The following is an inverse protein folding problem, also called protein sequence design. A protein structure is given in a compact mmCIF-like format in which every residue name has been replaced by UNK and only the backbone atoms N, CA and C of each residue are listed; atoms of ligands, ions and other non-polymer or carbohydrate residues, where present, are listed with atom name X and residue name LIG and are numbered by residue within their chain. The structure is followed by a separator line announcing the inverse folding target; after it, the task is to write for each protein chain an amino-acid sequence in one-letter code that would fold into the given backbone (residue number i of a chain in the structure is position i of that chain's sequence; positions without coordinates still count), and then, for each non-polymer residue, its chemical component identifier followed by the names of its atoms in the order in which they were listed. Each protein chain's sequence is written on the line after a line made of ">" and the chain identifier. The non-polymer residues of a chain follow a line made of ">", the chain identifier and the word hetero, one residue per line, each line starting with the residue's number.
data_IF_522280419839
#
_entry.id   IF_522280419839
#
_cell.length_a   1.000
_cell.length_b   1.000
_cell.length_c   1.000
_cell.angle_alpha   90.00
_cell.angle_beta   90.00
_cell.angle_gamma   90.00
#
_symmetry.space_group_name_H-M   'P 1'
#
loop_
_entity.id
_entity.type
_entity.pdbx_description
1 polymer ?
#
# COMPACT_ATOMS: atom_id res chain seq x y z
N UNK A 1 40.61 21.79 37.35
CA UNK A 1 40.20 20.71 36.11
C UNK A 1 39.19 19.95 37.17
N UNK A 2 37.78 20.16 36.19
CA UNK A 2 37.28 19.18 36.32
C UNK A 2 35.68 19.64 36.05
N UNK A 3 35.30 19.35 34.62
CA UNK A 3 34.06 19.99 34.16
C UNK A 3 33.04 18.61 34.52
N UNK A 4 32.75 18.67 35.22
CA UNK A 4 31.20 17.54 35.39
C UNK A 4 30.39 17.88 34.71
N UNK A 5 30.07 18.39 33.68
CA UNK A 5 28.69 17.80 32.95
C UNK A 5 27.60 16.84 33.70
N UNK A 6 26.52 17.82 34.08
CA UNK A 6 25.11 17.31 34.13
C UNK A 6 23.95 18.06 33.12
N UNK A 7 24.26 17.32 32.32
CA UNK A 7 22.88 17.84 31.32
C UNK A 7 21.51 17.15 32.00
N UNK A 8 21.01 18.17 32.24
CA UNK A 8 19.87 18.41 32.99
C UNK A 8 18.82 17.53 32.14
N UNK A 9 18.31 16.20 32.26
CA UNK A 9 17.31 15.75 31.92
C UNK A 9 16.20 16.68 31.94
N UNK A 10 15.47 16.50 30.97
CA UNK A 10 14.07 17.33 30.57
C UNK A 10 13.27 16.08 30.76
N UNK A 11 12.70 15.42 32.00
CA UNK A 11 11.81 14.17 31.95
C UNK A 11 10.10 15.48 31.57
N UNK A 12 9.28 15.31 30.99
CA UNK A 12 8.04 15.51 30.73
C UNK A 12 7.20 15.00 29.75
N UNK A 13 6.38 13.93 30.55
CA UNK A 13 5.09 13.21 30.21
C UNK A 13 5.26 11.61 29.40
N UNK A 14 5.32 10.53 30.26
CA UNK A 14 5.48 9.59 30.09
C UNK A 14 4.32 8.37 29.47
N UNK A 15 3.45 9.83 28.73
CA UNK A 15 2.02 8.52 27.84
C UNK A 15 1.75 8.76 26.75
N UNK A 16 1.95 9.84 25.97
CA UNK A 16 1.78 10.49 24.81
C UNK A 16 3.10 10.36 23.54
N UNK A 17 3.06 10.07 22.89
CA UNK A 17 4.22 9.76 22.20
C UNK A 17 4.55 11.19 21.25
N UNK A 18 5.92 11.61 21.19
CA UNK A 18 5.61 12.98 21.13
C UNK A 18 5.51 13.08 19.29
N UNK A 19 5.00 14.44 18.72
CA UNK A 19 4.57 14.25 17.73
C UNK A 19 5.15 14.24 16.63
N UNK A 20 7.13 14.34 16.78
CA UNK A 20 7.98 14.06 15.81
C UNK A 20 8.12 12.46 16.18
N UNK A 21 7.38 11.11 17.25
CA UNK A 21 8.05 10.03 16.67
C UNK A 21 6.31 9.37 16.12
N UNK A 22 5.41 10.14 15.88
CA UNK A 22 4.57 9.48 15.12
C UNK A 22 5.05 10.41 13.64
N UNK A 23 5.46 10.85 13.65
CA UNK A 23 5.65 11.44 12.33
C UNK A 23 7.48 10.35 11.70
N UNK A 24 8.00 9.95 12.58
CA UNK A 24 8.86 9.13 12.22
C UNK A 24 8.25 7.65 11.74
N UNK A 25 7.15 7.37 12.85
CA UNK A 25 6.45 5.77 12.47
C UNK A 25 5.52 6.43 11.15
N UNK A 26 5.28 7.38 10.40
CA UNK A 26 4.36 7.60 9.02
C UNK A 26 5.50 6.93 8.13
N UNK A 27 6.79 7.86 8.24
CA UNK A 27 7.56 7.46 6.51
C UNK A 27 8.16 6.05 6.94
N UNK A 28 8.42 5.18 8.01
CA UNK A 28 8.58 4.30 7.91
C UNK A 28 7.36 3.14 7.84
N UNK A 29 6.03 3.46 7.97
CA UNK A 29 5.14 2.83 7.14
C UNK A 29 5.09 2.91 6.13
N UNK A 30 5.34 4.14 5.43
CA UNK A 30 5.23 4.15 3.67
C UNK A 30 6.24 3.80 3.28
N UNK A 31 6.92 3.79 3.70
CA UNK A 31 8.70 2.70 3.02
C UNK A 31 8.11 1.37 3.15
N UNK A 32 7.17 0.88 3.93
CA UNK A 32 6.97 -0.61 3.90
C UNK A 32 5.83 -1.22 2.87
N UNK A 33 4.92 0.15 3.12
CA UNK A 33 3.92 -0.38 2.02
C UNK A 33 4.47 0.08 0.89
N UNK A 34 5.08 1.25 0.38
CA UNK A 34 5.39 1.00 -0.82
C UNK A 34 6.37 -0.17 -1.28
N UNK A 35 6.99 -1.15 -0.45
CA UNK A 35 7.98 -2.18 -0.81
C UNK A 35 6.97 -3.29 -1.02
N UNK A 36 5.64 -3.25 -0.17
CA UNK A 36 4.66 -4.40 -0.19
C UNK A 36 3.80 -4.03 -1.88
N UNK A 37 3.49 -2.85 -2.11
CA UNK A 37 3.18 -2.82 -3.46
C UNK A 37 3.93 -2.93 -4.44
N UNK A 38 4.98 -2.63 -4.40
CA UNK A 38 6.18 -3.51 -5.67
C UNK A 38 6.44 -4.54 -5.71
N UNK A 39 6.01 -5.41 -4.64
CA UNK A 39 6.01 -6.86 -4.60
C UNK A 39 5.21 -7.63 -5.11
N UNK A 40 3.88 -7.12 -4.92
CA UNK A 40 2.51 -7.42 -5.31
C UNK A 40 2.75 -6.97 -6.69
N UNK A 41 3.30 -6.22 -7.85
CA UNK A 41 2.93 -5.85 -8.67
C UNK A 41 4.32 -6.35 -9.75
N UNK A 42 4.95 -6.78 -9.04
CA UNK A 42 5.92 -7.97 -9.57
C UNK A 42 5.63 -9.44 -9.75
N UNK A 43 4.36 -9.69 -8.87
CA UNK A 43 4.01 -10.94 -8.71
C UNK A 43 2.89 -11.14 -9.73
N UNK A 44 2.42 -9.76 -9.82
CA UNK A 44 1.26 -9.83 -10.47
C UNK A 44 1.36 -9.41 -12.67
N UNK A 45 2.43 -8.91 -12.29
CA UNK A 45 3.11 -9.07 -13.92
C UNK A 45 2.87 -10.51 -14.80
N UNK A 46 3.34 -11.14 -14.58
CA UNK A 46 2.57 -12.73 -15.04
C UNK A 46 1.57 -13.12 -15.44
N UNK A 47 0.19 -12.43 -14.40
CA UNK A 47 -1.02 -12.48 -15.12
C UNK A 47 -1.32 -11.23 -15.90
N UNK A 48 -0.61 -10.31 -16.34
CA UNK A 48 -1.40 -9.58 -16.93
C UNK A 48 -1.68 -9.79 -18.65
N UNK A 49 -1.55 -11.01 -18.89
CA UNK A 49 -1.75 -11.36 -20.04
C UNK A 49 -3.84 -12.18 -19.95
N UNK A 50 -3.50 -12.52 -18.66
CA UNK A 50 -4.86 -13.32 -18.25
C UNK A 50 -5.61 -12.17 -17.90
N UNK A 51 -5.62 -11.00 -17.12
CA UNK A 51 -6.29 -9.67 -16.96
C UNK A 51 -6.77 -9.14 -18.24
N UNK A 52 -6.38 -9.19 -19.62
CA UNK A 52 -6.30 -8.74 -20.57
C UNK A 52 -7.45 -9.36 -21.58
N UNK A 53 -7.30 -10.51 -21.31
CA UNK A 53 -8.49 -11.91 -21.65
C UNK A 53 -9.03 -11.74 -20.93
N UNK A 54 -9.48 -11.60 -20.19
CA UNK A 54 -10.99 -10.80 -19.37
C UNK A 54 -11.40 -10.03 -19.75
N UNK A 55 -10.71 -8.73 -19.78
CA UNK A 55 -11.36 -7.56 -20.37
C UNK A 55 -11.30 -6.79 -21.26
N UNK A 56 -11.03 -8.44 -22.32
CA UNK A 56 -11.22 -8.46 -24.19
C UNK A 56 -12.78 -9.31 -24.22
N UNK A 57 -12.98 -10.06 -23.17
CA UNK A 57 -14.13 -10.55 -23.27
C UNK A 57 -15.54 -10.10 -23.58
N UNK A 58 -15.84 -9.15 -22.66
CA UNK A 58 -17.07 -8.32 -23.35
C UNK A 58 -17.11 -7.87 -24.47
N UNK A 59 -15.73 -7.41 -25.15
CA UNK A 59 -15.83 -6.70 -26.56
C UNK A 59 -15.90 -7.86 -27.72
N UNK A 60 -15.63 -9.27 -27.24
CA UNK A 60 -15.88 -10.54 -28.51
C UNK A 60 -17.09 -11.04 -28.66
N UNK A 61 -18.38 -10.54 -27.90
CA UNK A 61 -19.36 -10.67 -27.41
C UNK A 61 -20.66 -9.71 -28.39
N UNK A 62 -19.82 -9.09 -28.95
CA UNK A 62 -20.84 -7.43 -30.06
C UNK A 62 -20.57 -8.11 -31.43
N UNK A 63 -21.60 -8.17 -31.96
CA UNK A 63 -21.46 -8.19 -33.42
C UNK A 63 -21.08 -7.71 -34.26
N UNK A 64 -20.15 -6.25 -33.61
CA UNK A 64 -19.35 -5.63 -34.48
C UNK A 64 -18.16 -5.01 -33.50
N UNK A 65 -16.77 -6.06 -33.35
CA UNK A 65 -16.21 -5.35 -32.23
C UNK A 65 -15.14 -4.12 -32.62
N UNK A 66 -14.89 -2.98 -31.57
CA UNK A 66 -14.06 -2.29 -32.16
C UNK A 66 -12.37 -3.13 -32.39
N UNK A 67 -12.10 -2.77 -32.99
CA UNK A 67 -10.83 -3.77 -33.70
C UNK A 67 -9.51 -2.82 -32.72
N UNK A 68 -9.12 -3.23 -31.74
CA UNK A 68 -7.95 -3.12 -30.82
C UNK A 68 -6.97 -3.41 -31.45
N UNK A 69 -6.62 -2.14 -32.02
CA UNK A 69 -5.49 -2.18 -33.22
C UNK A 69 -4.20 -1.09 -31.71
N UNK A 70 -3.50 -1.94 -32.00
CA UNK A 70 -1.63 -1.00 -30.90
C UNK A 70 -0.99 -0.18 -32.09
N UNK A 71 -1.32 1.30 -32.18
CA UNK A 71 -1.09 1.79 -33.37
C UNK A 71 0.59 2.24 -33.35
N UNK A 72 1.14 1.42 -32.03
CA UNK A 72 2.73 1.75 -31.64
C UNK A 72 2.93 0.05 -31.11
N UNK A 73 4.22 -0.38 -31.55
CA UNK A 73 4.53 -1.24 -30.75
C UNK A 73 4.87 -1.25 -29.04
N UNK A 74 4.76 -0.05 -28.70
CA UNK A 74 4.72 0.25 -27.26
C UNK A 74 3.56 0.95 -26.45
N UNK A 75 2.42 0.24 -27.14
CA UNK A 75 0.84 0.30 -26.82
C UNK A 75 0.63 -1.17 -26.31
N UNK A 76 0.86 -1.96 -26.51
CA UNK A 76 0.72 -3.15 -25.94
C UNK A 76 1.71 -3.52 -24.51
N UNK A 77 3.24 -3.22 -24.30
CA UNK A 77 3.50 -2.50 -23.16
C UNK A 77 3.09 -1.68 -22.31
N UNK A 78 2.55 -0.64 -22.55
CA UNK A 78 2.29 0.17 -21.69
C UNK A 78 0.72 -0.31 -20.64
N UNK A 79 -0.03 -0.87 -22.11
CA UNK A 79 -1.87 -1.81 -21.54
C UNK A 79 -1.15 -3.11 -20.31
N UNK A 80 0.11 -3.39 -20.78
CA UNK A 80 0.54 -4.73 -19.99
C UNK A 80 0.93 -4.18 -18.71
N UNK A 81 1.91 -3.06 -18.67
CA UNK A 81 2.38 -2.56 -16.96
C UNK A 81 0.83 -1.77 -16.52
N UNK A 82 0.70 -1.57 -16.98
CA UNK A 82 -0.96 -0.46 -16.08
C UNK A 82 -1.82 -1.75 -15.85
N UNK A 83 -2.04 -2.45 -16.51
CA UNK A 83 -2.48 -3.55 -15.97
C UNK A 83 -2.00 -4.74 -14.74
N UNK A 84 -0.65 -5.01 -14.98
CA UNK A 84 -0.03 -5.68 -13.50
C UNK A 84 -0.11 -4.72 -12.51
N UNK A 85 0.44 -3.15 -12.63
CA UNK A 85 0.40 -1.84 -11.51
C UNK A 85 -1.35 -2.33 -11.06
N UNK A 86 -2.28 -2.25 -11.51
CA UNK A 86 -3.47 -2.18 -11.46
C UNK A 86 -4.17 -3.61 -10.12
N UNK A 87 -4.03 -4.57 -11.05
CA UNK A 87 -3.63 -5.71 -10.70
C UNK A 87 -2.82 -6.21 -8.98
N UNK A 88 -1.33 -4.92 -9.09
CA UNK A 88 -1.39 -5.08 -8.24
C UNK A 88 -0.67 -4.63 -6.69
N UNK A 89 -1.87 -3.42 -7.34
CA UNK A 89 -2.38 -2.78 -6.14
C UNK A 89 -3.99 -3.45 -5.46
N UNK A 90 -4.38 -3.89 -6.36
CA UNK A 90 -5.60 -4.53 -5.76
C UNK A 90 -5.53 -5.75 -4.82
N UNK A 91 -4.16 -6.65 -5.70
CA UNK A 91 -3.69 -7.67 -4.80
C UNK A 91 -2.74 -7.09 -2.94
N UNK A 92 -2.16 -5.97 -3.47
CA UNK A 92 -1.36 -5.23 -2.24
C UNK A 92 -2.84 -4.58 -1.49
N UNK A 93 -4.43 -4.19 -1.63
CA UNK A 93 -5.32 -4.26 -0.70
C UNK A 93 -5.22 -4.00 0.74
N UNK A 94 -5.23 -5.59 1.10
CA UNK A 94 -4.95 -5.93 2.19
C UNK A 94 -3.81 -5.64 3.43
N UNK A 95 -2.64 -5.59 2.29
CA UNK A 95 -1.37 -5.16 3.19
C UNK A 95 -1.52 -3.33 3.66
N UNK A 96 -1.74 -2.89 2.52
CA UNK A 96 -2.34 -1.67 2.64
C UNK A 96 -3.10 -1.08 3.26
N UNK A 97 -4.56 -1.53 3.76
CA UNK A 97 -5.48 -1.20 4.71
C UNK A 97 -4.51 -1.67 6.04
N UNK A 98 -4.06 -2.72 6.43
CA UNK A 98 -3.16 -2.85 7.31
C UNK A 98 -2.45 -2.10 7.58
N UNK A 99 -1.35 -1.28 7.32
CA UNK A 99 -0.44 -0.78 7.30
C UNK A 99 -1.40 0.91 7.70
N UNK A 100 -2.32 1.54 6.80
CA UNK A 100 -2.92 2.60 6.76
C UNK A 100 -3.65 2.63 8.17
N UNK A 101 -3.97 1.33 8.48
CA UNK A 101 -5.02 1.13 9.90
C UNK A 101 -4.24 1.27 11.62
N UNK A 102 -2.87 0.97 11.08
CA UNK A 102 -2.05 0.53 12.12
C UNK A 102 -0.92 2.04 12.32
N UNK A 103 -1.38 3.06 11.43
CA UNK A 103 -1.46 4.57 11.05
C UNK A 103 -1.79 5.46 12.06
N UNK A 104 -3.68 4.51 12.17
CA UNK A 104 -4.77 6.01 12.37
C UNK A 104 -4.40 5.32 13.83
N UNK A 105 -4.64 4.00 14.32
CA UNK A 105 -4.36 3.70 16.00
C UNK A 105 -3.84 4.31 16.89
N UNK A 106 -2.53 4.86 16.70
CA UNK A 106 -1.79 5.52 17.75
C UNK A 106 -2.67 7.29 18.21
N UNK A 107 -3.73 7.57 16.78
CA UNK A 107 -4.57 8.40 17.17
C UNK A 107 -5.63 7.82 17.92
N UNK A 108 -5.90 7.10 17.78
CA UNK A 108 -7.52 6.54 18.31
C UNK A 108 -7.21 6.23 20.05
N UNK A 109 -7.97 6.11 21.08
CA UNK A 109 -8.24 5.69 22.56
C UNK A 109 -7.89 4.19 22.54
N UNK A 110 -7.07 4.12 23.24
CA UNK A 110 -6.10 2.78 23.83
C UNK A 110 -7.66 1.20 23.99
N UNK A 111 -8.87 1.95 24.28
CA UNK A 111 -9.97 1.29 24.71
C UNK A 111 -10.30 0.42 23.73
N UNK A 112 -10.26 0.37 22.61
CA UNK A 112 -11.21 0.13 20.70
C UNK A 112 -9.91 -0.83 20.33
N UNK A 113 -8.35 -0.74 20.52
CA UNK A 113 -7.80 -1.60 20.34
C UNK A 113 -8.10 -3.03 19.85
N UNK A 114 -8.87 -3.64 20.25
CA UNK A 114 -9.20 -5.09 20.72
C UNK A 114 -9.99 -5.61 19.50
N UNK A 115 -10.90 -4.98 19.01
CA UNK A 115 -11.90 -4.95 17.52
C UNK A 115 -10.72 -4.94 16.35
N UNK A 116 -9.95 -4.70 16.63
CA UNK A 116 -8.72 -4.59 15.36
C UNK A 116 -8.45 -6.20 14.63
N UNK A 117 -8.58 -6.81 15.48
CA UNK A 117 -8.14 -8.38 15.37
C UNK A 117 -9.35 -8.71 14.21
N UNK A 118 -10.38 -8.85 14.69
CA UNK A 118 -11.11 -9.29 13.34
C UNK A 118 -11.41 -8.65 11.97
N UNK A 119 -10.64 -6.98 11.94
CA UNK A 119 -11.31 -6.26 11.14
C UNK A 119 -9.80 -7.02 10.06
N UNK A 120 -8.79 -6.95 10.45
CA UNK A 120 -7.64 -7.77 9.67
C UNK A 120 -7.53 -8.75 9.35
N UNK A 121 -8.61 -9.77 9.98
CA UNK A 121 -8.84 -11.08 9.30
C UNK A 121 -9.88 -11.11 8.39
N UNK A 122 -10.90 -10.24 8.28
CA UNK A 122 -11.88 -9.91 7.18
C UNK A 122 -11.85 -9.18 5.97
N UNK A 123 -10.26 -8.48 6.04
CA UNK A 123 -9.99 -7.73 4.80
C UNK A 123 -8.70 -8.16 3.92
#
# INVERSE_FOLDING_TARGET
>A
MNFKKKKKSSATNSNEMPFLAHLEELRWRILKSIIAVFVMVLIAFPFSKQLLEILTYPNNRILNPPKLIFLHPTGMLMVRFGIAIAAGIILALPVLFYQFWQFVTPGLLPKEKKFVWPVIAFS
#
